data_IF_037006291548
#
_entry.id   IF_037006291548
#
_cell.length_a   1.000
_cell.length_b   1.000
_cell.length_c   1.000
_cell.angle_alpha   90.00
_cell.angle_beta   90.00
_cell.angle_gamma   90.00
#
_symmetry.space_group_name_H-M   'P 1'
#
loop_
_entity.id
_entity.type
_entity.pdbx_description
1 polymer ?
#
# COMPACT_ATOMS: atom_id res chain seq x y z
N UNK A 1 -54.44 10.24 69.83
CA UNK A 1 -54.27 11.94 69.95
C UNK A 1 -52.27 11.18 69.56
N UNK A 2 -51.77 11.91 68.82
CA UNK A 2 -52.34 12.81 67.57
C UNK A 2 -51.32 12.56 66.33
N UNK A 3 -51.63 13.36 65.26
CA UNK A 3 -50.97 12.80 63.54
C UNK A 3 -49.60 13.84 63.62
N UNK A 4 -48.91 13.27 62.81
CA UNK A 4 -47.85 13.58 61.75
C UNK A 4 -47.60 12.05 60.98
N UNK A 5 -46.84 12.77 59.77
CA UNK A 5 -47.41 13.85 58.75
C UNK A 5 -45.53 13.68 57.90
N UNK A 6 -46.21 13.22 56.48
CA UNK A 6 -45.11 13.50 55.50
C UNK A 6 -43.50 13.06 55.65
N UNK A 7 -43.18 12.55 54.40
CA UNK A 7 -42.85 12.62 52.73
C UNK A 7 -41.93 11.55 52.05
N UNK A 8 -42.91 11.16 51.72
CA UNK A 8 -42.29 10.19 49.69
C UNK A 8 -40.89 11.09 49.57
N UNK A 9 -40.02 10.39 49.51
CA UNK A 9 -39.28 10.86 48.28
C UNK A 9 -38.69 9.92 47.46
N UNK A 10 -39.25 10.07 46.17
CA UNK A 10 -39.25 9.61 45.27
C UNK A 10 -37.30 9.79 44.23
N UNK A 11 -36.74 9.61 44.74
CA UNK A 11 -35.34 9.43 43.84
C UNK A 11 -35.71 8.75 42.01
N UNK A 12 -35.50 9.48 41.35
CA UNK A 12 -35.78 9.43 40.17
C UNK A 12 -34.31 9.05 39.77
N UNK A 13 -33.72 7.78 39.20
CA UNK A 13 -32.22 7.54 38.70
C UNK A 13 -32.41 7.93 36.88
N UNK A 14 -31.70 8.75 36.81
CA UNK A 14 -31.32 8.80 35.95
C UNK A 14 -30.17 8.69 35.68
N UNK A 15 -30.82 7.22 34.65
CA UNK A 15 -29.60 6.87 33.81
C UNK A 15 -29.13 7.19 32.71
N UNK A 16 -27.89 8.09 32.80
CA UNK A 16 -27.20 8.65 31.66
C UNK A 16 -26.90 7.21 30.49
N UNK A 17 -27.44 6.71 29.39
CA UNK A 17 -26.95 6.15 28.50
C UNK A 17 -26.03 6.76 28.01
N UNK A 18 -24.79 6.78 28.46
CA UNK A 18 -23.71 6.98 27.40
C UNK A 18 -23.63 6.11 25.91
N UNK A 19 -23.85 7.27 25.19
CA UNK A 19 -23.90 6.66 23.38
C UNK A 19 -22.17 6.50 23.40
N UNK A 20 -21.77 5.36 23.61
CA UNK A 20 -19.96 4.67 23.29
C UNK A 20 -20.38 4.90 21.94
N UNK A 21 -19.76 6.11 20.89
CA UNK A 21 -19.28 6.00 19.63
C UNK A 21 -18.48 5.35 19.68
N UNK A 22 -18.47 4.29 18.78
CA UNK A 22 -17.47 3.07 18.68
C UNK A 22 -17.00 4.36 17.22
N UNK A 23 -15.93 4.24 17.70
CA UNK A 23 -14.57 4.63 16.48
C UNK A 23 -14.46 4.11 15.21
N UNK A 24 -14.08 3.96 14.39
CA UNK A 24 -14.51 2.83 13.11
C UNK A 24 -13.60 2.11 13.60
N UNK A 25 -14.38 0.78 13.47
CA UNK A 25 -13.38 -0.85 13.72
C UNK A 25 -12.48 -0.74 12.87
N UNK A 26 -11.29 -1.05 12.71
CA UNK A 26 -10.13 -1.60 12.11
C UNK A 26 -10.79 -2.84 11.94
N UNK A 27 -10.71 -3.20 10.66
CA UNK A 27 -10.86 -4.68 10.16
C UNK A 27 -9.80 -5.54 10.82
N UNK A 28 -10.27 -6.65 11.13
CA UNK A 28 -9.14 -7.86 11.53
C UNK A 28 -8.23 -7.66 10.55
N UNK A 29 -7.17 -8.40 10.64
CA UNK A 29 -5.85 -8.21 9.94
C UNK A 29 -6.34 -9.82 8.90
N UNK A 30 -6.18 -9.29 7.44
CA UNK A 30 -5.82 -9.60 5.76
C UNK A 30 -7.55 -10.13 5.63
N UNK A 31 -8.84 -9.40 6.29
CA UNK A 31 -10.02 -9.13 5.94
C UNK A 31 -10.63 -7.88 5.53
N UNK A 32 -11.82 -7.83 4.84
CA UNK A 32 -12.34 -6.75 4.14
C UNK A 32 -13.57 -6.51 5.59
N UNK A 33 -13.69 -5.06 5.85
CA UNK A 33 -14.88 -4.72 6.13
C UNK A 33 -16.07 -4.78 5.37
N UNK A 34 -17.50 -5.00 5.99
CA UNK A 34 -18.47 -4.81 5.27
C UNK A 34 -18.60 -3.41 3.97
N UNK A 35 -17.58 -2.35 4.47
CA UNK A 35 -18.06 -1.01 3.34
C UNK A 35 -16.56 -1.66 2.66
N UNK A 36 -16.08 -1.59 2.77
CA UNK A 36 -14.44 -2.74 1.69
C UNK A 36 -15.39 -3.55 0.78
N UNK A 37 -16.10 -4.46 0.94
CA UNK A 37 -16.78 -5.45 0.44
C UNK A 37 -17.79 -4.41 -0.36
N UNK A 38 -18.52 -3.90 -0.08
CA UNK A 38 -19.53 -2.94 -0.71
C UNK A 38 -18.72 -2.18 -1.83
N UNK A 39 -17.95 -1.43 -1.49
CA UNK A 39 -16.92 -0.75 -2.37
C UNK A 39 -16.33 -1.49 -3.58
N UNK A 40 -16.24 -2.75 -3.63
CA UNK A 40 -15.39 -4.04 -4.36
C UNK A 40 -14.65 -4.55 -4.09
N UNK A 41 -13.86 -3.55 -3.24
CA UNK A 41 -12.83 -4.14 -2.33
C UNK A 41 -12.47 -5.94 -2.57
N UNK A 42 -11.32 -6.85 -3.29
CA UNK A 42 -10.80 -7.76 -2.74
C UNK A 42 -9.87 -7.78 -2.57
N UNK A 43 -9.70 -9.39 -1.13
CA UNK A 43 -8.10 -9.32 -0.80
C UNK A 43 -7.10 -9.73 -1.93
N UNK A 44 -6.17 -9.28 -1.90
CA UNK A 44 -5.14 -10.01 -2.52
C UNK A 44 -3.85 -11.00 -2.06
N UNK A 45 -4.15 -10.77 -0.61
CA UNK A 45 -3.88 -11.61 0.62
C UNK A 45 -4.29 -12.03 1.84
N UNK A 46 -4.78 -13.74 2.19
CA UNK A 46 -5.62 -13.41 2.72
C UNK A 46 -5.36 -14.27 4.21
N UNK A 47 -4.06 -14.07 4.26
CA UNK A 47 -2.64 -14.01 5.70
C UNK A 47 -2.50 -15.50 5.83
N UNK A 48 -2.93 -16.42 4.62
CA UNK A 48 -2.43 -17.99 4.95
C UNK A 48 -1.98 -18.36 3.51
N UNK A 49 -1.78 -18.55 2.23
CA UNK A 49 -0.89 -18.79 1.44
C UNK A 49 -1.09 -17.59 0.88
N UNK A 50 0.21 -18.25 -0.37
CA UNK A 50 0.70 -17.40 -1.49
C UNK A 50 -0.40 -17.48 -2.76
N UNK A 51 -1.36 -17.48 -2.69
CA UNK A 51 -2.45 -18.17 -3.30
C UNK A 51 -2.57 -16.70 -4.57
N UNK A 52 -3.15 -16.85 -5.54
CA UNK A 52 -3.20 -15.86 -6.76
C UNK A 52 -1.59 -15.34 -6.93
N UNK A 53 -0.22 -15.94 -5.74
CA UNK A 53 0.86 -14.83 -6.73
C UNK A 53 1.86 -15.82 -7.34
N UNK A 54 2.86 -16.05 -7.97
CA UNK A 54 3.99 -16.15 -8.44
C UNK A 54 5.13 -15.78 -7.90
N UNK A 55 5.98 -16.74 -7.82
CA UNK A 55 7.49 -16.87 -7.08
C UNK A 55 7.95 -17.22 -8.24
N UNK A 56 8.68 -16.19 -8.93
CA UNK A 56 9.42 -16.49 -9.84
C UNK A 56 10.83 -17.02 -10.13
N UNK A 57 11.58 -17.22 -9.12
CA UNK A 57 12.78 -17.92 -8.68
C UNK A 57 12.52 -18.77 -7.30
N UNK A 58 13.45 -18.83 -6.25
CA UNK A 58 13.54 -19.65 -5.14
C UNK A 58 12.14 -19.28 -4.07
N UNK A 59 11.26 -21.03 -4.26
CA UNK A 59 9.77 -20.88 -3.62
C UNK A 59 10.06 -20.29 -1.80
N UNK A 60 11.27 -20.51 -1.57
CA UNK A 60 12.03 -20.31 -0.01
C UNK A 60 12.47 -18.86 -0.01
N UNK A 61 12.37 -18.15 -0.96
CA UNK A 61 12.32 -16.86 -0.99
C UNK A 61 11.54 -16.20 -0.73
N UNK A 62 10.15 -16.13 -0.60
CA UNK A 62 8.63 -15.85 -0.13
C UNK A 62 7.98 -16.58 0.21
N UNK A 63 7.39 -16.17 2.19
CA UNK A 63 6.92 -17.35 2.52
C UNK A 63 5.68 -16.64 3.34
N UNK A 64 4.99 -17.55 3.74
CA UNK A 64 3.56 -16.93 4.99
C UNK A 64 4.27 -17.09 6.25
N UNK A 65 3.75 -16.31 7.16
CA UNK A 65 4.25 -16.30 8.60
C UNK A 65 3.64 -15.11 9.50
N UNK A 66 2.79 -15.56 10.31
CA UNK A 66 2.08 -14.61 11.43
C UNK A 66 0.78 -13.96 10.44
N UNK A 67 0.23 -14.60 9.85
CA UNK A 67 -0.38 -13.85 8.80
C UNK A 67 -0.18 -12.60 7.71
N UNK A 68 1.40 -12.96 7.32
CA UNK A 68 2.00 -11.62 6.27
C UNK A 68 2.94 -12.37 5.43
N UNK A 69 2.85 -11.93 4.62
CA UNK A 69 4.03 -12.23 3.48
C UNK A 69 5.13 -12.04 3.74
N UNK A 70 6.48 -12.73 3.59
CA UNK A 70 7.57 -12.54 4.17
C UNK A 70 8.51 -12.98 3.10
N UNK A 71 9.43 -11.84 2.31
CA UNK A 71 10.53 -11.43 1.37
C UNK A 71 11.78 -12.26 2.60
N UNK A 72 12.36 -13.37 2.31
CA UNK A 72 13.30 -14.31 2.76
C UNK A 72 14.68 -13.57 2.24
N UNK A 73 14.62 -12.47 1.63
CA UNK A 73 16.27 -12.22 0.48
C UNK A 73 16.95 -13.35 0.49
N UNK A 74 16.14 -14.33 -0.48
CA UNK A 74 16.45 -15.74 -0.44
C UNK A 74 16.64 -16.07 -1.77
N UNK A 75 16.49 -15.10 -2.89
CA UNK A 75 16.40 -15.63 -4.20
C UNK A 75 15.16 -15.34 -4.50
N UNK A 76 14.32 -15.44 -3.94
CA UNK A 76 12.62 -15.67 -4.40
C UNK A 76 12.34 -14.74 -5.85
N UNK A 77 13.48 -13.49 -6.29
CA UNK A 77 12.59 -12.26 -7.07
C UNK A 77 11.65 -12.27 -6.41
N UNK A 78 11.25 -11.12 -7.81
CA UNK A 78 9.84 -10.29 -7.42
C UNK A 78 8.69 -10.72 -7.55
N UNK A 79 8.36 -10.88 -6.42
CA UNK A 79 6.74 -11.79 -5.96
C UNK A 79 6.05 -10.97 -6.97
N UNK A 80 5.19 -11.53 -7.84
CA UNK A 80 3.67 -11.09 -8.68
C UNK A 80 2.80 -11.69 -8.45
N UNK A 81 1.73 -10.87 -8.86
CA UNK A 81 0.40 -11.30 -8.93
C UNK A 81 0.24 -12.29 -10.31
N UNK A 82 -0.54 -13.52 -10.43
CA UNK A 82 -1.23 -13.99 -11.12
C UNK A 82 -1.97 -13.42 -12.31
N UNK A 83 -2.79 -12.53 -11.52
CA UNK A 83 -3.78 -11.54 -12.55
C UNK A 83 -2.32 -10.32 -12.59
N UNK A 84 -3.23 -9.55 -13.97
CA UNK A 84 -3.28 -8.03 -13.90
C UNK A 84 -4.07 -7.23 -13.76
N UNK A 85 -3.88 -6.21 -13.33
CA UNK A 85 -4.69 -4.86 -13.41
C UNK A 85 -4.36 -4.13 -14.03
N UNK A 86 -5.13 -2.73 -14.28
CA UNK A 86 -4.92 -1.93 -14.83
C UNK A 86 -5.51 -0.24 -14.45
N UNK A 87 -6.46 -0.32 -13.93
CA UNK A 87 -6.87 1.11 -13.50
C UNK A 87 -7.54 0.42 -12.23
N UNK A 88 -7.01 0.99 -10.71
CA UNK A 88 -7.33 0.10 -9.54
C UNK A 88 -6.78 1.03 -8.30
N UNK A 89 -7.45 0.74 -7.43
CA UNK A 89 -6.86 0.92 -5.72
C UNK A 89 -5.75 -0.22 -5.24
N UNK A 90 -5.30 0.18 -5.02
CA UNK A 90 -4.56 -0.64 -4.15
C UNK A 90 -4.24 -0.54 -2.57
N UNK A 91 -4.00 -0.92 -2.04
CA UNK A 91 -3.69 -0.58 0.21
C UNK A 91 -3.21 -1.84 0.45
N UNK A 92 -1.87 -1.48 1.08
CA UNK A 92 -1.14 -2.92 1.81
C UNK A 92 -0.92 -2.40 2.91
N UNK A 93 0.08 -2.86 3.75
CA UNK A 93 0.80 -2.59 4.73
C UNK A 93 2.23 -3.37 4.77
N UNK A 94 3.48 -2.22 4.80
CA UNK A 94 4.57 -3.22 4.96
C UNK A 94 5.03 -2.64 5.98
N UNK A 95 6.44 -3.68 6.29
CA UNK A 95 7.31 -3.31 7.46
C UNK A 95 8.42 -3.74 6.65
N UNK A 96 9.46 -3.24 7.54
CA UNK A 96 11.40 -2.80 6.71
C UNK A 96 11.98 -3.62 8.11
N UNK A 97 13.33 -4.15 7.83
CA UNK A 97 14.18 -4.02 8.24
C UNK A 97 15.04 -2.58 8.81
N UNK A 98 15.66 -2.42 9.24
CA UNK A 98 16.97 -1.20 9.56
C UNK A 98 17.71 -1.59 8.00
N UNK A 99 17.47 -0.29 7.09
CA UNK A 99 18.18 -0.29 5.89
C UNK A 99 17.79 -1.01 4.86
N UNK A 100 16.48 -1.77 4.91
CA UNK A 100 15.82 -2.55 4.05
C UNK A 100 15.74 -1.57 2.78
N UNK A 101 15.83 -2.08 1.42
CA UNK A 101 15.34 -1.58 0.71
C UNK A 101 14.44 -2.40 -0.39
N UNK A 102 13.47 -2.42 -1.13
CA UNK A 102 12.62 -2.98 -1.46
C UNK A 102 11.24 -2.55 -2.23
N UNK A 103 10.62 -2.41 -2.63
CA UNK A 103 9.56 -1.15 -3.90
C UNK A 103 8.17 -2.17 -4.47
N UNK A 104 6.97 -1.70 -4.35
CA UNK A 104 5.83 -1.87 -4.70
C UNK A 104 5.54 -1.58 -6.64
N UNK A 105 6.23 -2.97 -7.23
CA UNK A 105 5.19 -2.08 -8.81
C UNK A 105 4.28 -2.15 -9.09
N UNK A 106 4.00 -1.45 -9.52
CA UNK A 106 2.73 -1.34 -10.22
C UNK A 106 2.48 -1.67 -12.41
N UNK A 107 1.53 -2.26 -12.35
CA UNK A 107 1.89 -1.83 -14.22
C UNK A 107 2.28 -2.53 -15.02
N UNK A 108 3.22 -3.79 -13.95
CA UNK A 108 4.49 -4.32 -14.82
C UNK A 108 3.67 -5.03 -16.24
N UNK A 109 4.37 -4.31 -17.45
CA UNK A 109 4.36 -5.00 -18.52
C UNK A 109 4.87 -6.23 -18.81
N UNK A 110 6.00 -6.37 -18.96
CA UNK A 110 6.79 -7.45 -18.55
C UNK A 110 7.45 -8.03 -17.27
N UNK A 111 6.95 -9.46 -16.82
CA UNK A 111 7.48 -9.82 -15.56
C UNK A 111 8.68 -10.47 -15.95
N UNK A 112 9.33 -9.74 -16.80
CA UNK A 112 10.54 -10.67 -16.57
C UNK A 112 11.53 -9.41 -16.61
N UNK A 113 10.79 -7.90 -16.98
CA UNK A 113 11.72 -6.65 -16.82
C UNK A 113 11.07 -5.96 -15.70
N UNK A 114 10.62 -5.61 -15.01
CA UNK A 114 9.86 -4.97 -13.79
C UNK A 114 10.49 -3.74 -13.63
N UNK A 115 12.02 -3.64 -13.53
CA UNK A 115 12.37 -2.42 -13.73
C UNK A 115 12.17 -1.46 -14.58
N UNK A 116 12.03 -2.02 -16.08
CA UNK A 116 11.83 -1.01 -16.90
C UNK A 116 10.55 -1.16 -17.79
N UNK A 117 9.47 -2.02 -17.17
CA UNK A 117 7.94 -2.32 -17.81
C UNK A 117 6.72 -1.78 -16.96
N UNK A 118 7.46 -1.69 -15.26
CA UNK A 118 6.64 -1.36 -14.20
C UNK A 118 7.03 0.43 -14.07
N UNK A 119 6.21 0.75 -12.95
CA UNK A 119 6.12 1.90 -12.03
C UNK A 119 6.36 1.67 -10.69
N UNK A 120 7.52 2.05 -10.14
CA UNK A 120 7.87 1.41 -8.58
C UNK A 120 7.41 2.60 -7.71
N UNK A 121 6.24 2.22 -7.12
CA UNK A 121 6.87 2.99 -5.68
C UNK A 121 7.96 2.64 -4.44
N UNK A 122 8.88 3.50 -4.25
CA UNK A 122 9.87 3.03 -3.25
C UNK A 122 9.79 2.42 -2.13
N UNK A 123 9.76 1.16 -1.08
CA UNK A 123 9.94 0.92 -0.34
C UNK A 123 11.68 1.38 0.50
N UNK A 124 11.67 2.02 1.01
CA UNK A 124 13.21 2.15 1.43
C UNK A 124 13.27 2.72 3.40
N UNK A 125 14.30 2.68 4.19
CA UNK A 125 14.31 2.81 5.53
C UNK A 125 14.83 4.48 5.25
N UNK A 126 13.31 4.80 5.56
CA UNK A 126 13.45 6.85 4.90
C UNK A 126 13.38 7.45 6.12
N UNK A 127 13.07 7.05 7.59
CA UNK A 127 12.48 7.93 8.77
C UNK A 127 13.50 9.22 8.98
N UNK A 128 13.00 10.19 9.13
CA UNK A 128 13.57 11.65 9.12
C UNK A 128 15.11 11.78 8.02
N UNK A 129 14.95 10.94 7.15
CA UNK A 129 15.62 11.78 5.93
C UNK A 129 15.01 12.77 5.66
N UNK A 130 15.38 13.61 4.32
CA UNK A 130 15.14 14.44 3.45
C UNK A 130 14.51 13.66 1.78
N UNK A 131 13.33 14.40 1.29
CA UNK A 131 12.84 13.42 0.22
C UNK A 131 13.94 14.13 -1.36
N UNK A 132 13.48 12.13 -1.72
CA UNK A 132 14.26 12.61 -3.33
C UNK A 132 13.85 11.57 -4.00
N UNK A 133 13.98 11.65 -4.70
CA UNK A 133 13.29 10.20 -6.00
C UNK A 133 14.11 8.77 -5.78
N UNK A 134 14.81 8.83 -4.52
CA UNK A 134 15.44 7.16 -4.56
C UNK A 134 14.76 7.12 -3.00
N UNK A 135 13.88 8.19 -1.98
CA UNK A 135 13.40 7.65 -0.85
C UNK A 135 12.11 7.07 -0.94
N UNK A 136 11.65 6.57 0.88
CA UNK A 136 10.13 5.90 0.95
C UNK A 136 9.31 6.65 0.30
N UNK A 137 8.48 5.79 -0.55
CA UNK A 137 7.17 6.30 -1.42
C UNK A 137 7.50 7.51 -2.58
N UNK A 138 8.50 7.46 -3.24
CA UNK A 138 8.48 8.09 -3.96
C UNK A 138 8.06 7.28 -5.45
N UNK A 139 8.05 7.68 -6.67
CA UNK A 139 8.66 7.09 -7.70
C UNK A 139 9.72 6.75 -8.34
N UNK A 140 9.77 5.82 -7.92
CA UNK A 140 11.66 5.52 -8.13
C UNK A 140 12.21 6.81 -9.38
N UNK A 141 13.25 7.10 -8.93
CA UNK A 141 14.41 7.68 -10.15
C UNK A 141 13.58 8.80 -11.14
N UNK A 142 12.71 8.85 -10.75
CA UNK A 142 11.09 9.56 -11.58
C UNK A 142 10.66 10.55 -10.62
N UNK A 143 10.38 10.68 -9.50
CA UNK A 143 9.19 11.66 -8.77
C UNK A 143 9.55 11.47 -7.77
N UNK A 144 10.05 12.60 -6.59
CA UNK A 144 10.31 12.57 -5.20
C UNK A 144 8.87 12.91 -4.54
N UNK A 145 8.62 12.01 -3.42
CA UNK A 145 7.81 12.64 -2.13
C UNK A 145 7.56 13.77 -2.35
N UNK A 146 6.31 14.42 -1.80
CA UNK A 146 6.26 15.51 -1.15
C UNK A 146 6.87 16.12 0.46
N UNK A 147 6.96 14.44 0.93
CA UNK A 147 7.57 14.68 2.09
C UNK A 147 7.66 12.97 2.72
N UNK A 148 8.51 12.56 3.62
CA UNK A 148 8.69 11.35 3.86
C UNK A 148 7.92 11.28 5.18
N UNK A 149 6.89 10.51 4.97
CA UNK A 149 5.68 10.03 5.38
C UNK A 149 5.87 8.58 5.93
N UNK A 150 6.94 7.87 5.46
CA UNK A 150 7.28 6.45 6.03
C UNK A 150 7.20 6.63 7.67
N UNK A 151 7.04 5.44 8.53
CA UNK A 151 7.39 5.27 10.03
C UNK A 151 9.08 4.77 9.85
N UNK A 152 9.54 4.84 11.03
CA UNK A 152 10.88 4.35 11.48
C UNK A 152 10.44 2.41 10.90
N UNK A 153 12.48 1.97 10.71
CA UNK A 153 12.28 0.37 10.41
C UNK A 153 11.76 -0.51 11.44
N UNK A 154 11.11 -1.57 11.24
CA UNK A 154 10.16 -2.35 12.36
C UNK A 154 9.02 -1.68 13.00
N UNK A 155 8.04 -0.52 12.61
CA UNK A 155 6.68 -0.13 12.24
C UNK A 155 6.40 -0.82 11.03
N UNK A 156 4.74 -0.89 11.39
CA UNK A 156 3.88 -1.30 10.32
C UNK A 156 3.68 0.12 9.70
N UNK A 157 4.07 0.54 8.07
CA UNK A 157 3.57 1.55 7.66
C UNK A 157 2.46 1.24 6.02
N UNK A 158 1.30 1.86 6.53
CA UNK A 158 0.01 1.65 5.14
C UNK A 158 0.49 2.47 3.98
N UNK A 159 0.54 1.83 2.69
CA UNK A 159 1.03 2.17 1.48
C UNK A 159 -0.54 2.18 0.76
N UNK A 160 -1.05 3.25 0.00
CA UNK A 160 -2.07 3.41 -1.15
C UNK A 160 -1.62 3.62 -2.25
N UNK A 161 -2.38 3.14 -3.32
CA UNK A 161 -1.99 3.81 -4.32
C UNK A 161 -3.23 3.41 -5.14
N UNK A 162 -3.70 5.14 -6.00
CA UNK A 162 -4.27 5.07 -6.99
C UNK A 162 -3.89 5.13 -8.46
N UNK A 163 -4.56 4.34 -9.62
CA UNK A 163 -3.78 4.24 -10.68
C UNK A 163 -5.63 4.18 -11.41
N UNK A 164 -5.69 5.26 -12.23
CA UNK A 164 -6.16 6.19 -12.75
C UNK A 164 -6.12 6.69 -14.21
N UNK A 165 -6.04 6.02 -15.39
CA UNK A 165 -5.96 5.88 -16.91
C UNK A 165 -4.31 6.52 -16.70
N UNK A 166 -4.11 7.84 -16.37
CA UNK A 166 -2.47 7.98 -16.71
C UNK A 166 -2.28 8.80 -15.51
N UNK A 167 -3.20 8.99 -14.55
CA UNK A 167 -2.72 9.77 -13.21
C UNK A 167 -2.49 8.41 -11.87
N UNK A 168 -1.66 8.64 -11.42
CA UNK A 168 -1.25 7.69 -10.48
C UNK A 168 -0.76 8.55 -8.76
N UNK A 169 -1.64 8.33 -7.84
CA UNK A 169 -1.41 8.96 -6.62
C UNK A 169 -0.88 8.15 -5.66
N UNK A 170 0.08 8.13 -4.69
CA UNK A 170 0.18 7.56 -3.43
C UNK A 170 -0.14 8.32 -2.39
N UNK A 171 -0.68 7.68 -1.31
CA UNK A 171 -0.72 8.19 0.44
C UNK A 171 -0.18 6.93 1.01
N UNK A 172 0.86 7.63 1.75
CA UNK A 172 1.65 6.41 2.96
C UNK A 172 1.26 7.36 4.25
N UNK A 173 0.86 6.19 4.91
CA UNK A 173 0.41 6.75 6.48
C UNK A 173 -0.29 7.79 6.87
N UNK A 174 -1.82 7.95 5.61
CA UNK A 174 -2.83 8.62 5.43
C UNK A 174 -2.31 10.08 4.79
N UNK A 175 -0.96 10.54 4.33
CA UNK A 175 -0.30 11.67 3.92
C UNK A 175 -0.61 11.08 2.64
N UNK A 176 -0.91 12.35 1.42
CA UNK A 176 -0.28 12.07 -0.04
C UNK A 176 0.54 12.51 -0.27
N UNK A 177 1.30 11.95 -0.46
CA UNK A 177 3.12 12.21 -1.16
C UNK A 177 3.80 12.09 -2.36
N UNK A 178 2.75 11.85 -3.94
CA UNK A 178 2.92 11.20 -4.81
C UNK A 178 1.49 12.05 -5.35
N UNK A 179 1.20 12.40 -6.30
CA UNK A 179 0.55 13.33 -7.33
C UNK A 179 0.73 13.15 -8.82
N UNK A 180 1.06 12.12 -9.66
CA UNK A 180 1.98 12.18 -11.02
C UNK A 180 1.12 11.78 -11.96
N UNK A 181 1.38 13.02 -13.33
CA UNK A 181 0.34 12.84 -14.46
C UNK A 181 1.36 12.26 -15.48
N UNK A 182 1.27 11.10 -15.41
CA UNK A 182 2.11 10.25 -16.28
C UNK A 182 2.25 11.19 -17.96
N UNK A 183 1.29 11.60 -18.01
CA UNK A 183 1.60 12.43 -19.50
C UNK A 183 2.82 13.87 -19.51
N UNK A 184 3.38 14.24 -18.55
CA UNK A 184 4.31 14.87 -18.53
C UNK A 184 6.03 14.04 -18.41
N UNK A 185 6.33 12.44 -18.40
CA UNK A 185 7.22 11.76 -18.98
C UNK A 185 7.09 11.95 -20.15
N UNK A 186 7.76 12.86 -21.31
CA UNK A 186 7.27 12.62 -22.49
C UNK A 186 8.52 11.89 -23.46
N UNK A 187 9.40 11.73 -23.03
CA UNK A 187 11.21 11.30 -23.59
C UNK A 187 11.90 10.44 -22.74
N UNK A 188 12.26 9.68 -22.97
CA UNK A 188 13.53 8.81 -22.44
C UNK A 188 13.97 9.06 -21.79
N UNK A 189 14.31 8.56 -21.20
CA UNK A 189 15.92 8.81 -19.65
C UNK A 189 15.40 10.17 -19.45
N UNK A 190 14.21 11.17 -19.19
CA UNK A 190 14.15 12.04 -18.87
C UNK A 190 12.92 12.52 -17.90
N UNK A 191 13.27 13.00 -16.53
CA UNK A 191 12.12 13.60 -16.44
C UNK A 191 11.82 14.95 -16.47
N UNK A 192 10.41 15.62 -16.14
CA UNK A 192 10.14 16.63 -16.50
C UNK A 192 10.86 17.84 -16.58
N UNK A 193 11.47 17.80 -14.93
CA UNK A 193 12.36 18.65 -14.52
C UNK A 193 14.18 18.68 -15.03
N UNK A 194 13.78 17.85 -16.40
CA UNK A 194 15.28 18.36 -17.06
C UNK A 194 16.22 16.86 -16.30
N UNK A 195 15.95 16.48 -15.25
CA UNK A 195 17.05 15.63 -14.81
C UNK A 195 17.03 14.30 -15.43
N UNK A 196 18.03 13.19 -15.17
CA UNK A 196 18.06 11.86 -15.76
C UNK A 196 17.54 10.91 -15.07
N UNK A 197 16.74 9.64 -15.89
CA UNK A 197 16.58 8.52 -15.25
C UNK A 197 16.54 7.58 -15.98
N UNK A 198 16.31 6.41 -15.65
CA UNK A 198 16.83 4.87 -15.99
C UNK A 198 15.74 4.38 -17.52
N UNK A 199 15.09 5.17 -17.17
CA UNK A 199 13.93 4.30 -17.97
C UNK A 199 13.67 4.50 -19.89
N UNK A 200 13.97 3.65 -20.69
CA UNK A 200 13.90 3.46 -21.89
C UNK A 200 12.25 4.30 -22.53
N UNK A 201 11.48 3.51 -22.17
CA UNK A 201 10.04 4.07 -22.35
C UNK A 201 9.52 4.92 -21.62
N UNK A 202 9.14 5.98 -22.34
CA UNK A 202 8.37 7.55 -21.70
C UNK A 202 7.64 6.77 -20.60
N UNK A 203 7.03 7.46 -19.76
CA UNK A 203 5.79 6.72 -18.72
C UNK A 203 4.44 6.94 -19.38
N UNK A 204 4.51 8.45 -19.72
CA UNK A 204 3.01 8.38 -20.71
C UNK A 204 2.90 7.29 -22.08
N UNK A 205 3.75 6.37 -22.24
CA UNK A 205 3.99 5.50 -23.49
C UNK A 205 3.64 3.65 -23.07
N UNK A 206 4.34 4.18 -21.77
CA UNK A 206 4.40 2.36 -21.05
C UNK A 206 2.68 1.78 -21.11
N UNK A 207 2.38 0.55 -20.92
CA UNK A 207 0.82 -0.16 -20.98
C UNK A 207 0.15 0.29 -19.38
N UNK A 208 -1.13 0.87 -19.51
CA UNK A 208 -1.69 0.54 -18.35
C UNK A 208 -2.23 -0.58 -17.58
N UNK A 209 -2.48 -1.65 -18.61
CA UNK A 209 -2.65 -3.19 -17.76
C UNK A 209 -1.19 -3.71 -17.57
N UNK A 210 -0.95 -4.18 -16.17
CA UNK A 210 0.09 -5.15 -16.13
C UNK A 210 -0.28 -5.82 -14.67
N UNK A 211 0.96 -6.53 -14.16
CA UNK A 211 1.59 -6.93 -12.54
C UNK A 211 1.41 -5.91 -11.41
N UNK A 212 0.51 -6.36 -10.65
CA UNK A 212 1.71 -5.94 -9.38
C UNK A 212 2.65 -6.78 -8.81
N UNK A 213 3.46 -6.08 -8.24
CA UNK A 213 4.44 -7.23 -7.57
C UNK A 213 5.51 -6.56 -6.58
N UNK A 214 5.75 -7.68 -5.62
CA UNK A 214 6.51 -7.01 -4.35
C UNK A 214 8.17 -7.34 -4.57
N UNK A 215 9.01 -6.71 -4.26
CA UNK A 215 10.64 -6.39 -4.97
C UNK A 215 11.22 -7.26 -3.77
N UNK A 216 11.80 -8.41 -4.30
CA UNK A 216 13.26 -9.16 -3.68
C UNK A 216 14.05 -7.98 -4.03
N UNK A 217 14.89 -7.24 -2.94
CA UNK A 217 15.61 -6.10 -2.97
C UNK A 217 17.34 -6.85 -2.11
N UNK A 218 17.08 -8.39 -2.02
CA UNK A 218 18.07 -8.77 -0.64
C UNK A 218 17.98 -8.45 0.70
N UNK A 219 16.78 -7.75 1.08
CA UNK A 219 16.49 -7.38 2.27
C UNK A 219 15.04 -8.42 2.85
N UNK A 220 14.83 -8.39 4.00
CA UNK A 220 13.66 -8.90 4.48
C UNK A 220 12.63 -7.83 4.91
N UNK A 221 11.58 -8.30 4.29
CA UNK A 221 10.52 -7.40 4.12
C UNK A 221 9.08 -7.99 4.60
N UNK A 222 7.99 -7.52 5.29
CA UNK A 222 6.99 -8.19 5.59
C UNK A 222 6.03 -7.24 4.89
N UNK A 223 4.75 -8.42 4.57
CA UNK A 223 3.31 -7.33 3.76
C UNK A 223 2.39 -7.99 4.16
N UNK A 224 0.87 -7.03 4.37
CA UNK A 224 -0.24 -7.65 5.01
C UNK A 224 -1.31 -6.87 4.64
N UNK A 225 -2.36 -7.13 4.87
CA UNK A 225 -3.80 -6.26 4.38
C UNK A 225 -3.76 -6.07 2.69
N UNK A 226 -3.12 -6.47 1.74
CA UNK A 226 -2.90 -6.26 0.79
C UNK A 226 -4.37 -6.69 -0.21
N UNK A 227 -5.06 -5.64 -0.28
CA UNK A 227 -6.34 -5.37 -0.85
C UNK A 227 -6.31 -4.65 -2.39
N UNK A 228 -7.00 -5.14 -2.75
CA UNK A 228 -7.33 -4.34 -4.63
C UNK A 228 -9.10 -3.89 -4.71
N UNK A 229 -9.18 -2.77 -5.31
CA UNK A 229 -10.19 -2.33 -5.93
C UNK A 229 -10.19 -2.18 -7.18
N UNK A 230 -10.70 -2.57 -8.21
CA UNK A 230 -10.54 -2.12 -9.48
C UNK A 230 -11.68 -1.55 -9.72
N UNK A 231 -11.12 -0.39 -10.54
CA UNK A 231 -11.72 0.55 -11.18
C UNK A 231 -12.75 0.31 -12.36
N UNK A 232 -13.77 1.22 -12.71
CA UNK A 232 -14.23 1.33 -13.70
C UNK A 232 -13.25 1.76 -15.08
N UNK A 233 -13.18 1.41 -16.11
CA UNK A 233 -12.61 1.95 -17.05
C UNK A 233 -13.62 2.73 -17.99
N UNK A 234 -12.97 4.33 -18.06
CA UNK A 234 -13.36 5.26 -18.69
C UNK A 234 -13.30 5.45 -20.03
#
# INVERSE_FOLDING_TARGET
MRQSGYLLACGAVVGLLGVFLLGPTRAAENTLTAEEQAQGWRLLFDGKSLEGWVVPGRKEGWTVEDGTIVCQAQGGGDLRTAKQYDDFDLSLDFRLTPGANSGVFIRVGDPNDPVQTGIEVQLYDSFGKQPSRWECGAIYDCLAPSQIACRPAGEWNTLQVTCRAKRITVRLNHEQIIDMDLNRWTTAHKNPDGSDNKFRTPYREMPRGGFISLQDHGHRIWFRNLKIRQLAQR
#
